data_IF_452288111671
#
_entry.id   IF_452288111671
#
_cell.length_a   1.000
_cell.length_b   1.000
_cell.length_c   1.000
_cell.angle_alpha   90.00
_cell.angle_beta   90.00
_cell.angle_gamma   90.00
#
_symmetry.space_group_name_H-M   'P 1'
#
loop_
_entity.id
_entity.type
_entity.pdbx_description
1 polymer ?
#
# COMPACT_ATOMS: atom_id res chain seq x y z
N UNK A 1 -0.37 -14.13 27.22
CA UNK A 1 -0.15 -13.14 26.05
C UNK A 1 0.50 -13.68 24.79
N UNK A 2 1.07 -14.49 24.76
CA UNK A 2 1.70 -15.08 23.37
C UNK A 2 0.41 -16.02 22.47
N UNK A 3 -0.34 -16.74 23.55
CA UNK A 3 -1.45 -17.41 23.09
C UNK A 3 -2.67 -16.10 22.41
N UNK A 4 -2.94 -15.14 22.71
CA UNK A 4 -3.88 -14.21 22.82
C UNK A 4 -3.43 -13.51 21.42
N UNK A 5 -2.34 -13.12 21.56
CA UNK A 5 -1.64 -12.84 20.19
C UNK A 5 -1.41 -13.22 19.47
N UNK A 6 -1.52 -14.60 19.25
CA UNK A 6 -1.31 -15.73 18.21
C UNK A 6 0.19 -16.34 17.50
N UNK A 7 0.77 -15.57 18.70
CA UNK A 7 2.45 -15.44 18.74
C UNK A 7 3.04 -16.73 18.76
N UNK A 8 2.60 -17.54 19.85
CA UNK A 8 3.37 -18.72 20.30
C UNK A 8 3.84 -19.42 19.57
N UNK A 9 3.47 -19.96 18.60
CA UNK A 9 3.63 -20.77 17.70
C UNK A 9 5.07 -20.15 17.42
N UNK A 10 5.82 -18.63 17.18
CA UNK A 10 6.43 -18.14 16.65
C UNK A 10 7.50 -17.40 17.29
N UNK A 11 7.43 -18.01 19.05
CA UNK A 11 8.36 -17.53 20.02
C UNK A 11 9.79 -17.60 20.03
N UNK A 12 10.12 -18.90 19.04
CA UNK A 12 11.20 -18.84 18.94
C UNK A 12 12.13 -18.26 17.80
N UNK A 13 11.30 -17.56 16.81
CA UNK A 13 11.37 -16.92 15.74
C UNK A 13 12.08 -15.36 15.71
N UNK A 14 12.87 -15.17 15.24
CA UNK A 14 14.22 -13.90 15.09
C UNK A 14 12.47 -12.93 14.87
N UNK A 15 12.56 -11.57 15.49
CA UNK A 15 11.68 -10.69 15.04
C UNK A 15 11.28 -10.20 14.03
N UNK A 16 12.88 -10.35 13.05
CA UNK A 16 13.38 -9.70 12.12
C UNK A 16 12.51 -10.46 10.63
N UNK A 17 12.32 -11.89 11.24
CA UNK A 17 11.50 -12.65 10.29
C UNK A 17 9.57 -12.77 10.67
N UNK A 18 9.61 -11.75 11.35
CA UNK A 18 8.02 -11.79 11.80
C UNK A 18 7.19 -10.64 10.29
N UNK A 19 6.16 -11.15 9.75
CA UNK A 19 5.09 -10.28 9.08
C UNK A 19 5.58 -9.08 9.81
N UNK A 20 4.82 -7.68 9.30
CA UNK A 20 4.51 -6.71 9.25
C UNK A 20 3.28 -7.01 10.38
N UNK A 21 2.42 -7.47 10.08
CA UNK A 21 1.15 -7.52 11.56
C UNK A 21 1.68 -8.44 12.41
N UNK A 22 2.46 -8.88 12.51
CA UNK A 22 3.37 -9.77 14.05
C UNK A 22 4.19 -9.25 14.52
N UNK A 23 4.77 -7.90 13.91
CA UNK A 23 5.93 -7.28 14.76
C UNK A 23 4.73 -6.25 15.54
N UNK A 24 3.53 -5.78 14.97
CA UNK A 24 2.70 -5.21 15.55
C UNK A 24 2.11 -5.72 16.65
N UNK A 25 1.62 -7.19 16.34
CA UNK A 25 1.38 -7.79 17.55
C UNK A 25 1.93 -7.88 18.43
N UNK A 26 3.50 -8.24 18.68
CA UNK A 26 4.61 -8.34 19.27
C UNK A 26 4.86 -6.89 20.01
N UNK A 27 4.68 -5.99 19.28
CA UNK A 27 5.09 -4.29 19.73
C UNK A 27 4.57 -4.47 20.94
N UNK A 28 2.78 -4.76 20.24
CA UNK A 28 1.52 -4.42 21.51
C UNK A 28 2.05 -5.02 22.84
N UNK A 29 2.24 -6.42 22.68
CA UNK A 29 2.50 -7.13 23.67
C UNK A 29 3.50 -6.62 24.60
N UNK A 30 4.60 -6.23 24.10
CA UNK A 30 5.65 -5.81 24.66
C UNK A 30 5.31 -4.69 25.78
N UNK A 31 4.40 -3.76 25.09
CA UNK A 31 4.15 -2.08 25.91
C UNK A 31 3.37 -2.75 26.43
N UNK A 32 2.30 -3.77 26.72
CA UNK A 32 1.38 -4.32 27.54
C UNK A 32 1.79 -4.97 29.14
N UNK A 33 3.07 -5.67 28.81
CA UNK A 33 4.00 -6.59 29.95
C UNK A 33 3.77 -5.92 31.16
N UNK A 34 3.91 -4.03 31.17
CA UNK A 34 3.91 -3.30 32.65
C UNK A 34 2.69 -2.48 33.00
N UNK A 35 1.45 -3.84 32.81
CA UNK A 35 0.52 -3.00 32.30
C UNK A 35 0.06 -1.41 33.10
N UNK A 36 0.90 -0.90 32.11
CA UNK A 36 0.39 0.81 31.75
C UNK A 36 -1.04 1.27 32.05
N UNK A 37 -1.29 2.30 33.01
CA UNK A 37 -2.20 3.05 33.37
C UNK A 37 -2.29 3.97 31.92
N UNK A 38 -1.25 4.35 31.10
CA UNK A 38 -1.71 4.74 29.92
C UNK A 38 -0.49 4.71 28.70
N UNK A 39 -1.19 4.09 27.71
CA UNK A 39 -1.02 3.29 26.31
C UNK A 39 -1.00 4.23 25.35
N UNK A 40 0.27 4.75 24.50
CA UNK A 40 0.25 5.55 23.44
C UNK A 40 0.76 5.07 22.11
N UNK A 41 0.06 4.99 21.32
CA UNK A 41 0.28 4.16 20.01
C UNK A 41 0.18 5.00 18.71
N UNK A 42 1.56 5.26 18.53
CA UNK A 42 1.44 5.94 17.41
C UNK A 42 1.87 5.11 15.81
N UNK A 43 0.79 5.50 15.19
CA UNK A 43 0.16 4.58 13.59
C UNK A 43 0.55 3.51 13.87
N UNK A 44 -0.24 2.77 15.34
CA UNK A 44 0.26 1.12 14.68
C UNK A 44 -0.49 0.30 14.09
N UNK A 45 -1.14 0.92 13.45
CA UNK A 45 -1.26 0.14 11.76
C UNK A 45 -1.27 0.44 10.79
N UNK A 46 -0.17 1.27 10.87
CA UNK A 46 0.72 1.10 9.29
C UNK A 46 1.49 0.12 9.01
N UNK A 47 1.22 -0.30 7.65
CA UNK A 47 1.65 -1.29 6.83
C UNK A 47 1.11 -2.36 6.90
N UNK A 48 -0.33 -2.56 8.09
CA UNK A 48 -0.59 -3.62 8.15
C UNK A 48 -1.77 -4.04 7.05
N UNK A 49 -2.24 -4.66 6.94
CA UNK A 49 -3.20 -5.71 6.18
C UNK A 49 -4.16 -5.39 6.54
N UNK A 50 -5.66 -4.88 6.43
CA UNK A 50 -7.50 -4.89 6.26
C UNK A 50 -7.38 -5.61 7.74
N UNK A 51 -7.32 -7.43 7.62
CA UNK A 51 -7.78 -7.97 8.31
C UNK A 51 -6.88 -8.20 9.81
N UNK A 52 -5.53 -7.88 9.98
CA UNK A 52 -4.58 -7.81 11.07
C UNK A 52 -4.80 -6.31 11.87
N UNK A 53 -5.11 -5.43 11.11
CA UNK A 53 -5.30 -4.27 11.46
C UNK A 53 -6.98 -4.74 12.67
N UNK A 54 -7.78 -5.18 12.20
CA UNK A 54 -9.29 -5.60 12.95
C UNK A 54 -8.80 -6.23 14.06
N UNK A 55 -7.89 -6.90 13.87
CA UNK A 55 -7.42 -7.70 14.53
C UNK A 55 -6.50 -7.37 15.86
N UNK A 56 -5.79 -5.91 15.59
CA UNK A 56 -4.97 -5.11 16.40
C UNK A 56 -6.18 -4.45 17.36
N UNK A 57 -6.81 -4.08 16.83
CA UNK A 57 -7.98 -2.82 17.72
C UNK A 57 -8.76 -4.06 18.13
N UNK A 58 -9.30 -4.88 17.66
CA UNK A 58 -9.60 -5.82 18.94
C UNK A 58 -9.05 -6.03 20.03
N UNK A 59 -7.74 -6.66 19.72
CA UNK A 59 -6.64 -6.85 21.06
C UNK A 59 -6.24 -6.07 21.92
N UNK A 60 -6.13 -4.28 21.39
CA UNK A 60 -6.16 -3.77 22.40
C UNK A 60 -7.20 -3.53 23.28
N UNK A 61 -8.31 -3.78 22.82
CA UNK A 61 -9.89 -3.83 23.38
C UNK A 61 -9.64 -4.53 24.78
N UNK A 62 -9.48 -5.94 24.12
CA UNK A 62 -9.66 -6.87 25.23
C UNK A 62 -8.47 -7.42 25.96
N UNK A 63 -7.55 -6.53 25.99
CA UNK A 63 -6.05 -6.60 26.42
C UNK A 63 -5.78 -5.71 27.57
N UNK A 64 -6.48 -4.46 27.44
CA UNK A 64 -6.04 -3.45 28.47
C UNK A 64 -7.18 -3.31 29.85
N UNK A 65 -6.96 -2.88 30.85
CA UNK A 65 -7.98 -2.89 31.77
C UNK A 65 -8.93 -1.65 31.76
N UNK A 66 -9.97 -1.72 32.38
CA UNK A 66 -11.05 -0.78 31.79
C UNK A 66 -10.44 0.61 32.44
N UNK A 67 -9.50 0.65 32.91
CA UNK A 67 -9.32 1.94 33.93
C UNK A 67 -7.70 2.42 32.81
N UNK A 68 -7.27 1.23 31.70
CA UNK A 68 -6.27 2.23 31.23
C UNK A 68 -6.90 3.01 30.06
N UNK A 69 -6.64 4.13 30.14
CA UNK A 69 -6.86 5.21 28.67
C UNK A 69 -5.80 4.66 27.74
N UNK A 70 -6.28 4.81 26.54
CA UNK A 70 -5.05 4.76 24.99
C UNK A 70 -5.59 5.93 24.25
N UNK A 71 -4.26 6.43 23.93
CA UNK A 71 -4.40 7.52 22.84
C UNK A 71 -3.33 6.72 21.66
N UNK A 72 -4.19 7.09 20.91
CA UNK A 72 -4.45 6.10 19.52
C UNK A 72 -4.15 7.20 18.53
N UNK A 73 -2.96 7.23 17.68
CA UNK A 73 -2.62 8.27 16.19
C UNK A 73 -3.05 7.35 15.33
N UNK A 74 -3.83 7.21 14.04
CA UNK A 74 -4.15 7.23 12.77
C UNK A 74 -4.19 8.01 11.68
N UNK A 75 -4.04 7.76 10.88
CA UNK A 75 -4.34 8.05 9.25
C UNK A 75 -5.48 7.40 8.69
N UNK A 76 -6.29 6.26 9.27
CA UNK A 76 -7.42 5.37 8.82
C UNK A 76 -8.31 6.15 9.57
N UNK A 77 -9.10 7.17 8.62
CA UNK A 77 -10.79 7.33 9.28
C UNK A 77 -11.52 6.34 9.99
N UNK A 78 -11.43 5.45 8.85
CA UNK A 78 -12.72 3.99 9.55
C UNK A 78 -12.42 3.78 10.99
N UNK A 79 -10.76 3.41 11.28
CA UNK A 79 -10.43 3.10 12.42
C UNK A 79 -11.09 4.56 13.82
N UNK A 80 -10.54 5.85 13.43
CA UNK A 80 -10.89 7.09 14.29
C UNK A 80 -12.70 6.90 14.20
N UNK A 81 -13.16 6.73 13.36
CA UNK A 81 -14.82 6.58 13.29
C UNK A 81 -15.04 5.25 14.94
N UNK A 82 -13.66 4.58 14.98
CA UNK A 82 -14.34 3.67 16.14
C UNK A 82 -14.05 3.61 17.55
N UNK A 83 -13.62 4.92 18.08
CA UNK A 83 -12.78 5.60 19.18
C UNK A 83 -14.38 6.18 19.49
N UNK A 84 -14.13 6.32 21.48
CA UNK A 84 -14.89 7.20 21.80
C UNK A 84 -14.65 8.83 21.00
N UNK A 85 -13.76 9.19 21.39
CA UNK A 85 -13.52 10.22 20.92
C UNK A 85 -12.55 10.43 19.85
N UNK A 86 -12.10 11.46 19.11
CA UNK A 86 -11.46 11.72 18.19
C UNK A 86 -11.12 13.36 18.26
N UNK A 87 -9.53 13.26 17.55
CA UNK A 87 -9.32 14.96 17.64
C UNK A 87 -8.79 15.01 15.75
N UNK A 88 -8.78 15.77 15.15
CA UNK A 88 -8.76 15.85 13.99
C UNK A 88 -7.67 17.51 13.69
N UNK A 89 -6.25 17.06 13.67
CA UNK A 89 -4.81 17.84 13.24
C UNK A 89 -4.96 17.79 11.93
N UNK A 90 -5.00 19.14 11.74
CA UNK A 90 -4.31 19.78 10.32
C UNK A 90 -3.77 21.01 10.47
N UNK A 91 -2.46 20.86 9.60
CA UNK A 91 -1.65 21.90 10.01
C UNK A 91 -1.02 22.34 11.05
N UNK A 92 -0.65 21.27 12.20
CA UNK A 92 -0.26 21.93 13.37
C UNK A 92 -2.09 22.55 14.20
N UNK A 93 -2.94 22.41 13.56
CA UNK A 93 -4.17 22.91 14.50
C UNK A 93 -5.15 21.68 14.99
N UNK A 94 -6.01 21.98 15.92
CA UNK A 94 -7.26 21.45 15.99
C UNK A 94 -8.02 21.61 15.00
N UNK A 95 -8.76 20.63 14.53
CA UNK A 95 -9.84 21.42 13.32
C UNK A 95 -10.70 20.95 13.70
N UNK A 96 -10.74 19.26 14.89
CA UNK A 96 -12.63 18.81 15.09
C UNK A 96 -11.96 17.77 16.58
N UNK A 97 -12.59 18.45 17.57
CA UNK A 97 -12.63 17.51 18.68
C UNK A 97 -14.13 17.02 19.31
N UNK A 98 -14.18 15.86 19.83
CA UNK A 98 -15.55 15.43 19.70
C UNK A 98 -15.69 13.63 19.18
N UNK A 99 -16.63 13.41 20.07
CA UNK A 99 -16.88 11.81 19.43
C UNK A 99 -17.30 11.59 18.03
N UNK A 100 -16.71 10.70 17.29
CA UNK A 100 -17.06 10.98 15.86
C UNK A 100 -18.21 10.32 15.20
N UNK A 101 -18.83 10.03 16.33
CA UNK A 101 -20.65 9.56 15.75
C UNK A 101 -21.28 10.67 15.92
N UNK A 102 -20.69 11.43 16.34
CA UNK A 102 -21.52 13.24 16.63
C UNK A 102 -21.41 14.10 15.49
N UNK A 103 -20.37 13.49 14.49
CA UNK A 103 -19.72 14.16 13.54
C UNK A 103 -20.31 13.82 12.15
N UNK A 104 -20.27 12.45 12.43
CA UNK A 104 -21.22 11.58 11.19
C UNK A 104 -21.63 9.98 11.61
N UNK A 105 -22.66 9.28 11.62
CA UNK A 105 -23.13 8.36 11.22
C UNK A 105 -22.13 6.92 11.01
N UNK A 106 -21.87 7.24 10.38
CA UNK A 106 -21.17 6.06 9.38
C UNK A 106 -19.34 6.63 9.20
N UNK A 107 -18.62 5.50 9.01
CA UNK A 107 -17.26 5.82 8.92
C UNK A 107 -16.66 6.48 7.59
N UNK A 108 -17.87 6.45 6.68
CA UNK A 108 -17.64 6.77 4.91
C UNK A 108 -18.08 8.51 5.05
N UNK A 109 -19.04 8.63 5.95
CA UNK A 109 -19.99 10.04 5.86
C UNK A 109 -18.50 10.68 7.03
N UNK A 110 -17.73 10.23 7.71
CA UNK A 110 -17.06 10.58 8.89
C UNK A 110 -15.96 10.94 8.05
N UNK A 111 -15.39 10.34 7.35
CA UNK A 111 -14.60 10.71 6.56
C UNK A 111 -14.50 12.18 4.83
N UNK A 112 -15.44 11.89 4.69
CA UNK A 112 -16.02 13.06 3.84
C UNK A 112 -16.17 14.23 4.71
N UNK A 113 -16.75 14.49 6.01
CA UNK A 113 -16.75 15.58 6.78
C UNK A 113 -15.30 16.00 6.93
N UNK A 114 -14.45 14.92 7.13
CA UNK A 114 -13.33 15.30 8.46
C UNK A 114 -12.47 15.54 6.68
N UNK A 115 -12.73 15.46 5.42
CA UNK A 115 -11.68 15.87 4.45
C UNK A 115 -12.29 17.47 3.96
N UNK A 116 -13.72 17.79 4.35
CA UNK A 116 -13.93 18.71 4.02
C UNK A 116 -13.54 19.69 5.23
N UNK A 117 -13.53 19.23 6.38
CA UNK A 117 -12.41 20.38 7.64
C UNK A 117 -11.65 20.50 6.69
N UNK A 118 -10.96 19.90 6.21
CA UNK A 118 -8.93 19.78 6.08
C UNK A 118 -9.34 20.75 4.41
N UNK A 119 -10.18 21.58 4.38
CA UNK A 119 -10.36 21.63 2.79
C UNK A 119 -11.14 21.37 1.78
N UNK A 120 -11.74 20.08 1.64
CA UNK A 120 -12.40 19.44 0.46
C UNK A 120 -11.05 19.02 -0.32
N UNK A 121 -11.42 18.09 -1.30
CA UNK A 121 -11.18 18.03 -2.33
C UNK A 121 -10.67 18.83 -3.35
N UNK A 122 -9.71 19.22 -4.12
CA UNK A 122 -9.72 20.27 -5.20
C UNK A 122 -9.83 19.50 -6.11
N UNK A 123 -11.38 19.94 -6.82
CA UNK A 123 -11.75 19.15 -7.95
C UNK A 123 -11.43 19.49 -9.58
N UNK A 124 -10.11 20.47 -9.16
CA UNK A 124 -9.39 20.71 -10.33
C UNK A 124 -9.26 19.75 -11.69
N UNK A 125 -9.53 19.10 -12.28
CA UNK A 125 -9.01 18.40 -13.65
C UNK A 125 -7.86 18.37 -13.85
N UNK A 126 -7.26 16.99 -13.56
CA UNK A 126 -5.69 16.83 -13.81
C UNK A 126 -5.46 17.57 -14.89
N UNK A 127 -4.33 18.49 -15.17
CA UNK A 127 -3.41 18.78 -16.12
C UNK A 127 -2.93 17.41 -16.90
N UNK A 128 -2.32 16.49 -16.33
CA UNK A 128 -2.10 15.12 -16.89
C UNK A 128 -2.96 14.67 -17.79
N UNK A 129 -4.16 14.45 -17.34
CA UNK A 129 -5.56 13.85 -17.96
C UNK A 129 -5.64 15.01 -19.50
N UNK A 130 -5.87 16.26 -18.92
CA UNK A 130 -5.62 16.98 -20.65
C UNK A 130 -4.77 16.47 -21.66
N UNK A 131 -3.43 16.33 -21.28
CA UNK A 131 -2.34 16.65 -22.04
C UNK A 131 -1.71 15.07 -22.81
N UNK A 132 -2.77 14.18 -22.13
CA UNK A 132 -2.31 12.92 -22.36
C UNK A 132 -2.29 12.37 -23.87
N UNK A 133 -1.74 12.67 -24.53
CA UNK A 133 -1.84 11.72 -26.09
C UNK A 133 -0.65 10.70 -26.11
N UNK A 134 -1.35 9.62 -25.24
CA UNK A 134 -0.88 8.19 -25.45
C UNK A 134 -1.85 7.58 -26.11
N UNK A 135 -1.29 6.85 -27.10
CA UNK A 135 -2.20 6.33 -28.51
C UNK A 135 -1.65 4.64 -27.58
N UNK A 136 -2.53 4.07 -26.69
CA UNK A 136 -2.22 3.16 -26.34
C UNK A 136 -2.29 1.68 -27.71
N UNK A 137 -1.60 0.87 -27.98
CA UNK A 137 -1.78 -0.44 -28.91
C UNK A 137 -3.35 -0.68 -29.02
N UNK A 138 -3.75 -1.56 -29.98
CA UNK A 138 -4.59 -1.94 -30.33
C UNK A 138 -4.82 -3.66 -29.63
N UNK A 139 -4.83 -3.55 -28.47
CA UNK A 139 -4.86 -5.07 -27.50
C UNK A 139 -6.07 -4.93 -26.89
N UNK A 140 -6.89 -5.72 -27.18
CA UNK A 140 -8.13 -6.46 -26.02
C UNK A 140 -7.76 -6.49 -24.56
N UNK A 141 -6.41 -6.82 -24.22
CA UNK A 141 -6.22 -7.56 -22.96
C UNK A 141 -4.88 -7.19 -22.89
N UNK A 142 -4.63 -6.33 -21.43
CA UNK A 142 -3.23 -5.37 -21.35
C UNK A 142 -2.30 -6.82 -20.34
N UNK A 143 -2.76 -7.36 -19.54
CA UNK A 143 -2.37 -8.25 -19.09
C UNK A 143 -2.96 -9.82 -18.66
N UNK A 144 -2.14 -10.99 -19.18
CA UNK A 144 -2.67 -11.94 -18.91
C UNK A 144 -2.00 -12.62 -18.18
N UNK A 145 -2.72 -13.65 -17.12
CA UNK A 145 -1.71 -14.36 -16.38
C UNK A 145 -2.49 -15.80 -16.22
N UNK A 146 -1.37 -16.50 -16.76
CA UNK A 146 -2.18 -18.17 -16.94
C UNK A 146 -1.52 -19.04 -16.06
N UNK A 147 -1.84 -19.47 -15.12
CA UNK A 147 -1.63 -20.41 -14.16
C UNK A 147 -0.31 -20.36 -13.34
N UNK A 148 -0.05 -18.89 -12.88
CA UNK A 148 0.73 -18.27 -12.27
C UNK A 148 1.09 -19.41 -11.78
N UNK A 149 2.69 -19.77 -10.95
CA UNK A 149 2.81 -20.09 -9.80
C UNK A 149 4.38 -19.77 -9.09
N UNK A 150 4.46 -19.50 -7.96
CA UNK A 150 5.93 -19.48 -7.58
C UNK A 150 5.99 -19.74 -6.35
N UNK A 151 7.29 -20.80 -6.55
CA UNK A 151 7.81 -21.87 -5.19
C UNK A 151 8.98 -21.06 -4.93
N UNK A 152 9.23 -21.57 -3.76
CA UNK A 152 11.13 -21.14 -3.22
C UNK A 152 11.21 -22.34 -2.50
N UNK A 153 12.06 -23.35 -2.62
CA UNK A 153 12.26 -25.04 -2.02
C UNK A 153 10.79 -25.32 -1.58
N UNK A 154 9.90 -25.53 -0.56
CA UNK A 154 8.80 -26.04 -0.83
C UNK A 154 7.80 -25.27 -0.40
N UNK A 155 8.12 -23.89 -0.16
CA UNK A 155 7.23 -22.95 -0.13
C UNK A 155 6.34 -22.27 -1.18
N UNK A 156 5.09 -22.47 -1.30
CA UNK A 156 4.51 -21.90 -2.10
C UNK A 156 3.80 -20.30 -2.17
N UNK A 157 4.78 -19.38 -2.58
CA UNK A 157 4.43 -18.00 -2.35
C UNK A 157 2.90 -17.69 -3.58
N UNK A 158 3.13 -17.97 -4.58
CA UNK A 158 2.12 -18.09 -5.55
C UNK A 158 1.22 -19.49 -6.14
N UNK A 159 0.66 -19.65 -6.01
CA UNK A 159 -0.35 -21.44 -6.57
C UNK A 159 -1.61 -21.02 -7.63
N UNK A 160 -0.95 -21.08 -9.02
CA UNK A 160 -1.99 -21.47 -9.85
C UNK A 160 -2.81 -19.60 -10.07
N UNK A 161 -2.36 -18.55 -10.06
CA UNK A 161 -2.90 -17.77 -9.81
C UNK A 161 -3.20 -17.30 -11.54
N UNK A 162 -4.36 -17.35 -11.93
CA UNK A 162 -5.21 -16.71 -13.56
C UNK A 162 -6.19 -15.59 -13.30
N UNK A 163 -5.92 -14.68 -14.16
CA UNK A 163 -6.30 -13.63 -14.15
C UNK A 163 -5.96 -12.82 -15.65
N UNK A 164 -6.49 -11.89 -16.15
CA UNK A 164 -6.39 -11.23 -17.16
C UNK A 164 -7.58 -9.52 -17.01
N UNK A 165 -6.32 -8.83 -17.83
CA UNK A 165 -6.52 -7.74 -17.09
C UNK A 165 -7.01 -6.58 -18.62
N UNK A 166 -8.12 -5.91 -18.80
CA UNK A 166 -8.65 -5.26 -20.14
C UNK A 166 -7.85 -4.50 -20.22
N UNK A 167 -7.57 -3.47 -21.76
CA UNK A 167 -7.05 -2.20 -21.63
C UNK A 167 -8.12 -0.94 -21.24
N UNK A 168 -7.39 -0.41 -20.39
CA UNK A 168 -7.78 0.94 -19.63
C UNK A 168 -8.76 0.93 -18.24
N UNK A 169 -8.31 -0.98 -17.89
CA UNK A 169 -8.93 -1.66 -16.30
C UNK A 169 -8.35 -0.78 -15.23
N UNK A 170 -9.12 -0.49 -14.25
CA UNK A 170 -8.19 -0.61 -12.61
C UNK A 170 -8.38 -1.62 -12.17
N UNK A 171 -7.46 -2.48 -12.46
CA UNK A 171 -7.65 -3.87 -11.45
C UNK A 171 -7.04 -4.10 -10.22
N UNK A 172 -7.97 -4.71 -9.10
CA UNK A 172 -7.35 -4.48 -7.39
C UNK A 172 -6.91 -5.96 -7.58
N UNK A 173 -5.98 -6.01 -7.27
CA UNK A 173 -5.33 -7.33 -6.63
C UNK A 173 -4.95 -7.13 -5.14
N UNK A 174 -6.48 -7.84 -4.67
CA UNK A 174 -6.57 -7.43 -2.78
C UNK A 174 -6.35 -8.89 -1.92
N UNK A 175 -5.79 -8.54 -1.02
CA UNK A 175 -5.07 -10.32 0.14
C UNK A 175 -4.96 -10.01 1.27
N UNK A 176 -4.73 -10.19 2.35
CA UNK A 176 -3.61 -10.29 3.38
C UNK A 176 -2.06 -9.95 2.70
N UNK A 177 -1.46 -9.40 3.99
CA UNK A 177 0.13 -9.91 3.69
C UNK A 177 0.73 -11.14 3.51
N UNK A 178 1.82 -10.98 2.91
CA UNK A 178 2.04 -12.42 2.74
C UNK A 178 1.16 -13.35 1.67
N UNK A 179 -0.05 -13.40 0.92
CA UNK A 179 -1.02 -13.52 0.20
C UNK A 179 -0.41 -13.90 -1.20
N UNK A 180 0.95 -13.42 -1.48
CA UNK A 180 1.38 -13.35 -2.93
C UNK A 180 1.48 -12.25 -4.04
N UNK A 181 0.80 -11.34 -3.37
CA UNK A 181 0.66 -10.38 -4.14
C UNK A 181 2.08 -9.61 -4.73
N UNK A 182 2.84 -9.16 -4.13
CA UNK A 182 4.22 -8.59 -4.59
C UNK A 182 4.83 -9.88 -5.25
N UNK A 183 4.69 -10.98 -5.02
CA UNK A 183 5.07 -12.12 -5.76
C UNK A 183 4.85 -12.09 -7.14
N UNK A 184 3.30 -12.30 -7.22
CA UNK A 184 2.38 -11.99 -7.93
C UNK A 184 3.05 -10.89 -9.62
N UNK A 185 3.11 -9.66 -8.65
CA UNK A 185 3.41 -8.49 -9.44
C UNK A 185 5.16 -8.48 -9.98
N UNK A 186 5.77 -9.13 -9.46
CA UNK A 186 7.33 -9.31 -9.79
C UNK A 186 7.35 -10.39 -10.64
N UNK A 187 6.64 -11.44 -10.73
CA UNK A 187 6.22 -12.43 -12.24
C UNK A 187 5.93 -11.32 -13.51
N UNK A 188 4.87 -10.78 -13.40
CA UNK A 188 4.46 -9.94 -14.27
C UNK A 188 5.29 -8.58 -14.99
N UNK A 189 6.59 -8.35 -13.98
CA UNK A 189 7.03 -7.07 -14.39
C UNK A 189 8.54 -8.15 -14.55
N UNK A 190 8.68 -9.21 -14.51
CA UNK A 190 9.99 -10.10 -14.91
C UNK A 190 11.27 -9.86 -13.87
N UNK A 191 10.46 -9.55 -12.70
CA UNK A 191 11.49 -9.34 -11.72
C UNK A 191 11.40 -11.05 -11.08
N UNK A 192 10.58 -11.43 -11.25
CA UNK A 192 10.80 -13.06 -10.91
C UNK A 192 10.92 -14.01 -11.70
N UNK A 193 11.32 -15.09 -11.96
CA UNK A 193 10.90 -16.02 -12.76
C UNK A 193 9.66 -17.13 -12.09
N UNK A 194 8.40 -17.03 -13.00
CA UNK A 194 7.62 -17.79 -12.75
C UNK A 194 8.10 -19.56 -12.63
N UNK A 195 7.99 -20.14 -11.08
CA UNK A 195 8.27 -21.72 -11.63
C UNK A 195 7.69 -22.22 -12.35
N UNK A 196 6.14 -21.87 -12.66
CA UNK A 196 5.29 -23.01 -13.84
C UNK A 196 4.33 -21.65 -14.63
N UNK A 197 3.19 -21.71 -14.82
CA UNK A 197 2.32 -21.12 -15.51
C UNK A 197 3.23 -19.76 -16.62
N UNK A 198 2.45 -19.00 -17.70
CA UNK A 198 2.60 -17.73 -18.29
C UNK A 198 2.27 -16.89 -18.07
N UNK A 199 2.87 -15.50 -18.06
CA UNK A 199 2.12 -13.96 -17.79
C UNK A 199 3.01 -13.47 -19.38
N UNK A 200 1.68 -12.50 -19.62
CA UNK A 200 1.99 -11.81 -21.08
C UNK A 200 1.37 -10.44 -20.72
N UNK A 201 2.34 -9.42 -21.16
CA UNK A 201 2.02 -7.84 -21.31
C UNK A 201 2.09 -7.60 -22.73
N UNK A 202 1.08 -6.97 -23.00
CA UNK A 202 0.73 -6.65 -24.48
C UNK A 202 0.41 -7.72 -25.40
N UNK A 203 0.31 -8.73 -24.87
CA UNK A 203 0.49 -9.98 -25.84
C UNK A 203 2.11 -10.89 -25.70
N UNK A 204 2.97 -9.66 -25.09
CA UNK A 204 4.42 -10.18 -24.50
C UNK A 204 4.36 -11.08 -23.93
N UNK A 205 4.97 -12.18 -24.05
CA UNK A 205 5.55 -13.06 -23.25
C UNK A 205 7.02 -12.60 -22.37
N UNK A 206 6.51 -12.59 -20.72
CA UNK A 206 7.60 -12.15 -20.12
C UNK A 206 8.58 -12.97 -19.80
N UNK A 207 8.53 -14.01 -19.96
CA UNK A 207 9.72 -15.17 -20.29
C UNK A 207 10.49 -15.39 -21.22
N UNK A 208 9.95 -14.80 -22.48
CA UNK A 208 10.56 -15.13 -23.84
C UNK A 208 11.15 -13.34 -24.34
N UNK A 209 10.86 -12.15 -23.75
CA UNK A 209 11.09 -11.34 -24.15
C UNK A 209 11.22 -10.15 -23.20
N UNK A 210 11.75 -10.08 -21.64
CA UNK A 210 11.47 -9.57 -21.15
C UNK A 210 11.56 -8.19 -21.26
N UNK A 211 12.67 -7.57 -21.71
CA UNK A 211 12.72 -5.98 -21.88
C UNK A 211 11.83 -5.77 -22.86
N UNK A 212 11.57 -6.29 -23.91
CA UNK A 212 10.61 -5.60 -24.85
C UNK A 212 9.35 -5.23 -23.89
N UNK A 213 8.47 -6.71 -23.29
CA UNK A 213 7.59 -6.77 -22.22
C UNK A 213 7.71 -5.38 -21.11
N UNK A 214 8.72 -5.16 -20.36
CA UNK A 214 8.99 -3.61 -19.44
C UNK A 214 8.84 -2.67 -20.16
N UNK A 215 9.65 -2.34 -21.54
CA UNK A 215 9.25 -0.98 -22.58
C UNK A 215 7.99 -0.65 -22.01
N UNK A 216 6.87 -1.55 -22.05
CA UNK A 216 5.51 -1.07 -21.46
C UNK A 216 4.61 -0.68 -20.40
N UNK A 217 5.94 -1.05 -19.81
CA UNK A 217 5.27 -1.35 -18.07
C UNK A 217 5.92 -0.22 -17.02
N UNK A 218 5.49 0.22 -16.56
CA UNK A 218 5.73 1.09 -15.64
C UNK A 218 5.26 0.56 -13.92
N UNK A 219 6.24 0.40 -13.26
CA UNK A 219 6.58 -0.57 -11.71
C UNK A 219 6.75 0.65 -10.56
N UNK A 220 5.50 1.26 -9.49
CA UNK A 220 5.99 1.44 -8.48
C UNK A 220 6.10 0.83 -7.31
N UNK A 221 7.02 0.07 -6.58
CA UNK A 221 7.71 -0.51 -5.49
C UNK A 221 6.96 -0.19 -4.18
N UNK A 222 6.78 -0.97 -2.95
CA UNK A 222 6.05 -0.69 -2.35
C UNK A 222 6.86 -0.11 -1.36
N UNK A 223 8.11 -0.54 -1.51
CA UNK A 223 9.23 0.13 -0.57
C UNK A 223 9.68 1.68 -1.59
N UNK A 224 9.92 2.50 -1.29
CA UNK A 224 10.09 3.68 -2.43
C UNK A 224 11.44 3.40 -3.04
N UNK A 225 11.68 3.60 -4.35
CA UNK A 225 12.74 3.50 -5.25
C UNK A 225 13.68 4.32 -5.64
N UNK A 226 13.32 5.38 -5.02
CA UNK A 226 13.81 6.95 -5.34
C UNK A 226 15.06 6.79 -4.54
N UNK A 227 16.03 7.40 -5.45
CA UNK A 227 17.58 7.69 -4.72
C UNK A 227 17.63 9.02 -3.98
N UNK A 228 17.56 8.35 -2.91
CA UNK A 228 17.25 9.47 -1.08
C UNK A 228 18.79 10.20 -1.75
N UNK A 229 19.68 10.43 -2.03
CA UNK A 229 20.76 11.62 -2.13
C UNK A 229 20.62 12.08 -3.40
N UNK A 230 19.46 12.03 -4.24
CA UNK A 230 19.25 12.94 -5.50
C UNK A 230 17.89 13.84 -5.18
N UNK A 231 17.84 15.17 -5.92
CA UNK A 231 17.19 15.81 -5.74
C UNK A 231 15.59 14.85 -6.29
N UNK A 232 14.39 15.83 -6.43
CA UNK A 232 12.96 15.30 -7.25
C UNK A 232 13.57 15.36 -8.33
N UNK A 233 14.55 16.23 -9.01
CA UNK A 233 14.24 16.64 -10.80
C UNK A 233 15.36 15.60 -10.73
N UNK A 234 16.65 15.60 -10.11
CA UNK A 234 17.54 14.32 -10.63
C UNK A 234 17.16 12.87 -10.72
N UNK A 235 15.74 12.64 -10.10
CA UNK A 235 15.12 11.57 -9.60
C UNK A 235 14.16 11.40 -11.08
N UNK A 236 13.84 12.36 -11.35
CA UNK A 236 12.86 12.28 -12.88
C UNK A 236 13.42 12.34 -13.62
N UNK A 237 14.88 13.30 -13.56
CA UNK A 237 15.54 13.10 -14.88
C UNK A 237 16.42 11.50 -15.12
N UNK A 238 16.63 10.93 -13.86
CA UNK A 238 17.50 9.47 -14.25
C UNK A 238 16.21 8.55 -14.82
N UNK A 239 15.15 8.50 -14.23
CA UNK A 239 13.72 7.56 -14.66
C UNK A 239 13.51 7.93 -16.13
N UNK A 240 13.61 9.50 -16.55
CA UNK A 240 13.21 9.72 -17.61
C UNK A 240 13.89 8.90 -19.07
N UNK A 241 15.30 9.03 -18.49
CA UNK A 241 16.47 7.88 -19.01
C UNK A 241 16.48 6.77 -19.06
N UNK A 242 16.16 6.43 -17.79
CA UNK A 242 15.91 4.82 -17.83
C UNK A 242 14.79 4.47 -18.53
N UNK A 243 13.83 5.38 -19.11
CA UNK A 243 12.30 4.67 -19.42
C UNK A 243 12.73 5.09 -21.19
N UNK A 244 13.85 5.08 -21.44
CA UNK A 244 14.13 5.50 -22.73
C UNK A 244 13.92 6.83 -23.75
N UNK A 245 12.95 7.93 -22.73
CA UNK A 245 13.34 9.20 -22.95
C UNK A 245 14.33 10.02 -23.73
N UNK A 246 14.20 10.35 -24.57
CA UNK A 246 15.59 10.70 -25.53
C UNK A 246 15.85 12.02 -25.09
N UNK A 247 17.12 12.61 -24.77
CA UNK A 247 17.70 13.81 -24.72
C UNK A 247 17.09 15.07 -24.65
N UNK A 248 16.52 14.66 -26.14
CA UNK A 248 15.96 16.27 -26.22
C UNK A 248 14.22 16.57 -26.45
N UNK A 249 13.79 15.05 -25.80
CA UNK A 249 12.45 15.42 -25.15
C UNK A 249 12.47 15.43 -23.96
N UNK A 250 13.82 15.11 -22.79
CA UNK A 250 13.35 14.91 -21.26
C UNK A 250 13.20 16.14 -20.31
N UNK A 251 14.33 16.78 -21.10
CA UNK A 251 13.93 18.72 -20.38
C UNK A 251 12.67 18.85 -20.01
N UNK A 252 11.56 18.63 -21.33
CA UNK A 252 10.05 18.69 -21.32
C UNK A 252 9.27 18.10 -20.41
N UNK A 253 9.88 17.31 -20.60
CA UNK A 253 8.78 15.78 -19.98
C UNK A 253 9.36 15.96 -18.90
N UNK A 254 10.16 15.82 -18.31
CA UNK A 254 10.58 16.62 -16.56
C UNK A 254 9.60 17.66 -16.27
N UNK A 255 10.06 18.50 -16.78
CA UNK A 255 9.27 20.06 -16.83
C UNK A 255 7.62 19.92 -16.41
N UNK A 256 6.94 18.76 -17.68
CA UNK A 256 5.60 18.95 -17.65
C UNK A 256 4.89 17.85 -16.51
N UNK A 257 5.79 17.13 -16.01
CA UNK A 257 5.62 16.18 -14.55
C UNK A 257 5.98 17.05 -13.58
N UNK A 258 6.99 17.91 -13.28
CA UNK A 258 7.29 18.55 -12.34
C UNK A 258 5.61 19.92 -11.84
N UNK A 259 5.23 20.38 -13.22
CA UNK A 259 4.09 21.41 -12.96
C UNK A 259 2.88 20.43 -12.84
N UNK A 260 2.82 19.64 -12.96
CA UNK A 260 1.60 18.76 -12.68
C UNK A 260 1.94 18.05 -10.89
N UNK A 261 2.96 18.08 -10.66
CA UNK A 261 3.11 17.43 -9.39
C UNK A 261 2.82 19.08 -7.83
N UNK A 262 3.11 19.83 -8.27
CA UNK A 262 3.17 21.21 -8.00
C UNK A 262 1.88 21.59 -7.31
#
# INVERSE_FOLDING_TARGET
MLEFTTLAPFQDRLAGALSGGMKQKLGLACTLLGNPDFLLLDEPSVGVDPISRRDLMKMVREMISPETTVLWSTAYLDEAHSFDTAVVIDKGKVIYEGKPHDLAPTPQEFENKVIDLMGGYNKEESLIAKNYDYKAPDVELTVEADNLEKRYGNFYAVKNNTFKIKKGEIFGLLGPNGAGKSTSFKMMCGLARPTSGTARIMGIDIKKQPEKARANLGYMAQKFSLYGSLTVRENLDFFALAYGISMLKKEEKVNEVIEVLV
#
